data_IF_325826879175
#
_entry.id   IF_325826879175
#
_cell.length_a   1.000
_cell.length_b   1.000
_cell.length_c   1.000
_cell.angle_alpha   90.00
_cell.angle_beta   90.00
_cell.angle_gamma   90.00
#
_symmetry.space_group_name_H-M   'P 1'
#
loop_
_entity.id
_entity.type
_entity.pdbx_description
1 polymer ?
#
# COMPACT_ATOMS: atom_id res chain seq x y z
N UNK A 1 5.40 33.10 5.49
CA UNK A 1 4.81 32.88 6.43
C UNK A 1 5.79 32.90 7.84
N UNK A 2 7.10 32.58 7.79
CA UNK A 2 7.42 32.96 8.75
C UNK A 2 7.34 34.24 9.09
N UNK A 3 8.35 34.94 7.91
CA UNK A 3 8.00 36.67 7.92
C UNK A 3 6.69 37.29 8.53
N UNK A 4 5.60 36.76 8.24
CA UNK A 4 4.45 37.30 8.36
C UNK A 4 3.75 36.82 9.78
N UNK A 5 3.81 36.02 10.44
CA UNK A 5 3.61 35.08 11.55
C UNK A 5 4.40 35.16 12.64
N UNK A 6 5.63 34.95 12.19
CA UNK A 6 6.75 34.64 12.90
C UNK A 6 6.49 33.18 13.85
N UNK A 7 6.43 32.12 13.12
CA UNK A 7 6.17 31.00 13.64
C UNK A 7 6.77 30.01 12.65
N UNK A 8 7.42 29.12 12.86
CA UNK A 8 8.29 27.70 12.54
C UNK A 8 6.58 27.03 11.41
N UNK A 9 7.02 26.71 9.99
CA UNK A 9 6.05 26.04 9.27
C UNK A 9 5.93 24.33 9.71
N UNK A 10 4.81 23.57 9.84
CA UNK A 10 4.83 22.54 9.33
C UNK A 10 4.35 21.78 7.67
N UNK A 11 4.91 21.22 7.68
CA UNK A 11 4.98 20.44 6.21
C UNK A 11 4.59 19.29 5.98
N UNK A 12 3.69 18.86 4.95
CA UNK A 12 3.03 18.02 4.66
C UNK A 12 2.77 17.15 4.02
N UNK A 13 3.63 16.06 3.17
CA UNK A 13 4.13 15.92 1.41
C UNK A 13 3.10 14.59 1.41
N UNK A 14 2.17 14.88 0.44
CA UNK A 14 1.37 13.45 0.39
C UNK A 14 2.31 13.02 -0.81
N UNK A 15 2.11 11.67 -1.03
CA UNK A 15 2.97 10.93 -2.07
C UNK A 15 3.40 11.17 -2.82
N UNK A 16 4.85 11.53 -2.13
CA UNK A 16 6.13 12.06 -2.12
C UNK A 16 6.65 11.13 -3.19
N UNK A 17 6.56 9.57 -3.68
CA UNK A 17 6.69 8.90 -4.21
C UNK A 17 6.52 9.24 -6.35
N UNK A 18 4.57 9.47 -5.74
CA UNK A 18 4.25 9.91 -7.53
C UNK A 18 5.31 9.78 -8.64
N UNK A 19 5.73 11.33 -8.62
CA UNK A 19 6.40 11.40 -9.71
C UNK A 19 7.44 10.74 -9.73
N UNK A 20 8.23 10.04 -8.82
CA UNK A 20 9.34 9.02 -9.21
C UNK A 20 8.67 7.77 -10.00
N UNK A 21 7.77 7.24 -9.26
CA UNK A 21 7.06 6.32 -10.16
C UNK A 21 6.95 6.70 -11.92
N UNK A 22 5.91 8.07 -11.29
CA UNK A 22 6.17 8.64 -13.15
C UNK A 22 7.02 8.34 -14.02
N UNK A 23 8.18 9.43 -13.16
CA UNK A 23 9.70 9.64 -13.87
C UNK A 23 9.97 7.65 -14.64
N UNK A 24 10.02 6.83 -13.59
CA UNK A 24 10.26 5.29 -13.71
C UNK A 24 9.48 4.81 -15.12
N UNK A 25 8.05 5.04 -14.96
CA UNK A 25 7.34 4.59 -16.24
C UNK A 25 7.66 5.44 -17.53
N UNK A 26 8.06 6.66 -17.48
CA UNK A 26 8.74 7.46 -18.58
C UNK A 26 10.06 7.29 -19.25
N UNK A 27 10.81 6.60 -18.07
CA UNK A 27 11.94 6.42 -18.67
C UNK A 27 13.04 7.40 -18.09
N UNK A 28 12.89 8.52 -17.54
CA UNK A 28 13.66 9.55 -16.96
C UNK A 28 13.85 9.58 -15.29
N UNK A 29 13.76 8.24 -14.43
CA UNK A 29 13.90 8.22 -13.38
C UNK A 29 15.29 8.57 -12.59
N UNK A 30 16.11 8.38 -13.56
CA UNK A 30 17.50 9.52 -13.15
C UNK A 30 17.71 10.82 -12.76
N UNK A 31 16.99 11.28 -13.52
CA UNK A 31 17.15 12.50 -13.44
C UNK A 31 16.11 12.64 -12.59
N UNK A 32 14.83 12.46 -12.52
CA UNK A 32 13.91 12.98 -11.44
C UNK A 32 14.18 12.72 -9.59
N UNK A 33 14.88 11.45 -9.62
CA UNK A 33 15.62 11.09 -8.54
C UNK A 33 16.39 12.07 -7.91
N UNK A 34 17.11 12.57 -8.95
CA UNK A 34 18.35 13.71 -8.00
C UNK A 34 17.55 14.59 -7.66
N UNK A 35 16.47 14.93 -8.65
CA UNK A 35 15.58 16.37 -8.49
C UNK A 35 14.84 16.68 -7.00
N UNK A 36 14.06 15.46 -6.84
CA UNK A 36 13.71 15.35 -6.33
C UNK A 36 14.12 15.39 -4.48
N UNK A 37 15.53 14.54 -4.83
CA UNK A 37 16.37 14.12 -3.57
C UNK A 37 16.97 15.67 -3.27
N UNK A 38 17.36 16.58 -3.66
CA UNK A 38 17.48 17.53 -3.63
C UNK A 38 16.59 18.51 -3.01
N UNK A 39 15.43 18.70 -4.17
CA UNK A 39 14.49 19.44 -3.59
C UNK A 39 13.74 19.15 -2.14
N UNK A 40 13.40 17.92 -1.77
CA UNK A 40 13.07 17.65 -0.32
C UNK A 40 13.93 17.82 0.72
N UNK A 41 15.60 17.37 0.53
CA UNK A 41 16.24 17.48 1.61
C UNK A 41 16.03 18.74 1.50
N UNK A 42 15.94 20.56 0.60
CA UNK A 42 16.24 21.60 0.73
C UNK A 42 15.04 22.09 1.58
N UNK A 43 14.08 21.32 1.83
CA UNK A 43 12.66 21.64 2.78
C UNK A 43 12.79 21.06 4.39
N UNK A 44 13.42 19.66 4.15
CA UNK A 44 13.29 19.20 5.31
C UNK A 44 14.73 19.01 6.18
N UNK A 45 15.74 18.99 5.60
CA UNK A 45 16.93 18.97 6.32
C UNK A 45 17.40 20.47 6.73
N UNK A 46 17.42 21.18 7.73
CA UNK A 46 18.48 22.32 8.54
C UNK A 46 17.80 23.28 7.94
N UNK A 47 16.63 23.31 7.59
CA UNK A 47 15.65 24.46 7.33
C UNK A 47 15.23 25.17 9.29
N UNK A 48 15.95 25.95 9.19
CA UNK A 48 15.52 27.10 10.30
C UNK A 48 13.91 27.19 10.53
N UNK A 49 12.98 27.49 9.63
CA UNK A 49 11.83 27.43 9.53
C UNK A 49 10.96 26.43 9.31
N UNK A 50 11.52 25.45 9.42
CA UNK A 50 10.45 23.96 9.63
C UNK A 50 10.31 23.93 11.21
N UNK A 51 9.59 23.36 11.37
CA UNK A 51 8.72 23.00 12.69
C UNK A 51 8.72 21.31 12.80
N UNK A 52 8.28 20.82 11.83
CA UNK A 52 8.11 19.10 11.45
C UNK A 52 7.67 19.34 10.12
N UNK A 53 8.34 18.07 9.41
CA UNK A 53 7.98 17.32 8.14
C UNK A 53 7.62 16.30 8.39
N UNK A 54 6.09 15.84 7.42
CA UNK A 54 5.50 14.91 7.57
C UNK A 54 5.40 13.68 5.79
N UNK A 55 5.38 13.26 5.80
CA UNK A 55 5.77 12.36 4.32
C UNK A 55 4.92 11.03 4.51
N UNK A 56 4.24 10.83 3.32
CA UNK A 56 3.65 9.45 3.10
C UNK A 56 3.51 9.26 1.54
N UNK A 57 3.66 8.04 1.19
CA UNK A 57 4.30 7.48 0.13
C UNK A 57 4.22 5.80 0.45
N UNK A 58 3.67 5.24 -0.95
CA UNK A 58 4.50 4.11 -1.20
C UNK A 58 5.50 2.90 -1.01
N UNK A 59 6.08 3.62 -1.64
CA UNK A 59 7.61 2.84 -2.30
C UNK A 59 8.85 3.86 -1.12
N UNK A 60 9.34 3.24 -0.60
CA UNK A 60 10.45 3.51 0.27
C UNK A 60 11.40 3.74 -0.68
N UNK A 61 12.07 4.85 -0.99
CA UNK A 61 12.88 5.63 -1.92
C UNK A 61 14.24 5.94 -1.57
N UNK A 62 14.17 5.35 0.45
CA UNK A 62 15.30 5.49 0.72
C UNK A 62 16.48 4.32 0.44
N UNK A 63 16.27 3.26 0.09
CA UNK A 63 17.44 2.68 -0.63
C UNK A 63 17.71 2.74 -2.26
N UNK A 64 17.00 3.55 -2.51
CA UNK A 64 17.55 4.19 -4.09
C UNK A 64 18.60 5.37 -3.74
N UNK A 65 18.73 5.75 -2.45
CA UNK A 65 19.76 7.17 -2.48
C UNK A 65 19.12 8.59 -2.34
N UNK A 66 17.48 8.63 -2.71
CA UNK A 66 17.44 9.62 -2.18
C UNK A 66 17.24 10.08 -1.36
N UNK A 67 17.26 9.21 -0.23
CA UNK A 67 17.47 10.09 1.33
C UNK A 67 18.40 9.70 2.09
N UNK A 68 19.57 9.21 1.25
CA UNK A 68 20.83 9.43 1.36
C UNK A 68 21.45 10.72 2.41
N UNK A 69 21.12 11.65 2.30
CA UNK A 69 21.50 13.15 2.61
C UNK A 69 20.12 13.72 3.55
N UNK A 70 18.86 12.67 3.92
CA UNK A 70 17.91 13.15 4.59
C UNK A 70 17.89 11.86 5.84
N UNK A 71 19.51 12.12 6.82
CA UNK A 71 19.47 11.38 7.61
C UNK A 71 18.82 11.43 9.22
N UNK A 72 17.73 12.38 9.06
CA UNK A 72 17.14 12.98 9.83
C UNK A 72 15.32 12.23 10.27
N UNK A 73 15.30 11.82 9.32
CA UNK A 73 13.54 10.99 9.05
C UNK A 73 13.63 9.92 10.15
N UNK A 74 12.67 10.27 10.61
CA UNK A 74 11.96 8.53 11.41
C UNK A 74 10.70 8.29 10.32
N UNK A 75 10.65 6.51 10.30
CA UNK A 75 9.81 6.41 9.31
C UNK A 75 9.20 5.11 10.00
N UNK A 76 7.82 5.42 9.88
CA UNK A 76 6.43 4.15 10.37
C UNK A 76 5.92 3.26 9.26
N UNK A 77 5.92 1.95 9.14
CA UNK A 77 5.67 1.46 8.03
C UNK A 77 4.27 1.04 9.03
N UNK A 78 3.45 0.21 7.77
CA UNK A 78 2.19 -0.43 7.99
C UNK A 78 3.03 -1.75 8.88
N UNK A 79 4.08 -2.43 9.02
CA UNK A 79 4.94 -3.05 9.75
C UNK A 79 5.01 -3.07 10.90
N UNK A 80 4.44 -1.64 11.42
CA UNK A 80 4.99 -0.72 12.99
C UNK A 80 4.21 -0.75 13.64
N UNK A 81 4.36 -0.92 15.07
CA UNK A 81 3.20 -0.75 16.14
C UNK A 81 2.99 0.35 16.26
N UNK A 82 3.79 1.34 15.56
CA UNK A 82 3.09 2.98 15.63
C UNK A 82 1.84 3.38 14.95
N UNK A 83 1.39 3.78 15.47
CA UNK A 83 0.26 4.67 14.51
C UNK A 83 -1.53 3.38 14.15
N UNK A 84 -1.03 2.06 14.79
CA UNK A 84 -1.76 1.25 14.03
C UNK A 84 -3.24 1.24 13.72
N UNK A 85 -4.06 1.92 14.70
CA UNK A 85 -5.00 2.31 14.45
C UNK A 85 -5.59 3.80 13.15
N UNK A 86 -4.26 4.41 12.74
CA UNK A 86 -4.35 5.53 12.22
C UNK A 86 -4.40 5.27 10.46
N UNK A 87 -4.65 4.86 9.64
CA UNK A 87 -3.97 3.85 8.31
C UNK A 87 -5.36 3.45 7.79
N UNK A 88 -6.46 3.58 9.11
CA UNK A 88 -7.78 2.98 8.18
C UNK A 88 -8.74 3.35 9.26
N UNK A 89 -10.53 2.52 9.27
CA UNK A 89 -11.32 2.85 10.53
C UNK A 89 -11.08 1.56 11.37
N UNK A 90 -11.53 1.83 12.39
CA UNK A 90 -11.47 0.90 13.48
C UNK A 90 -12.93 0.46 13.32
N UNK A 91 -13.28 -1.09 14.09
CA UNK A 91 -14.62 -1.60 13.87
C UNK A 91 -15.51 -0.86 14.60
N UNK A 92 -14.90 -0.24 15.62
CA UNK A 92 -16.28 0.97 16.48
C UNK A 92 -16.34 1.89 15.68
N UNK A 93 -15.63 2.62 15.44
CA UNK A 93 -15.63 3.37 13.99
C UNK A 93 -16.94 2.78 12.87
N UNK A 94 -16.70 1.96 12.61
CA UNK A 94 -17.31 1.74 11.39
C UNK A 94 -19.07 1.11 11.90
N UNK A 95 -18.90 0.56 13.35
CA UNK A 95 -20.23 0.29 13.87
C UNK A 95 -21.05 1.20 14.01
N UNK A 96 -20.11 2.64 14.33
CA UNK A 96 -21.02 4.06 14.69
C UNK A 96 -21.36 4.47 13.52
N UNK A 97 -20.74 4.45 12.60
CA UNK A 97 -21.15 4.95 10.99
C UNK A 97 -22.36 4.03 10.74
N UNK A 98 -22.35 2.86 10.93
CA UNK A 98 -24.27 2.36 10.28
C UNK A 98 -24.73 2.52 11.41
N UNK A 99 -24.79 2.55 12.58
CA UNK A 99 -25.40 3.43 13.59
C UNK A 99 -26.51 5.08 12.97
N UNK A 100 -25.14 5.63 12.56
CA UNK A 100 -25.38 7.13 12.25
C UNK A 100 -26.01 7.18 10.84
N UNK A 101 -26.08 6.47 10.08
CA UNK A 101 -26.41 6.16 8.91
C UNK A 101 -28.01 5.63 8.80
N UNK A 102 -27.71 4.92 9.63
CA UNK A 102 -29.42 4.20 10.03
C UNK A 102 -29.35 3.12 8.87
N UNK A 103 -28.06 2.04 8.87
CA UNK A 103 -27.99 1.13 8.26
C UNK A 103 -28.43 -0.62 8.57
N UNK A 104 -28.83 -1.17 8.52
CA UNK A 104 -29.16 -2.56 8.99
C UNK A 104 -28.80 -3.80 8.53
N UNK A 105 -27.49 -3.56 8.37
CA UNK A 105 -26.59 -4.69 7.98
C UNK A 105 -25.65 -5.23 8.95
N UNK A 106 -25.34 -6.62 9.19
CA UNK A 106 -24.52 -7.81 9.90
C UNK A 106 -23.28 -7.27 9.86
N UNK A 107 -22.74 -6.59 11.05
CA UNK A 107 -21.48 -6.35 11.03
C UNK A 107 -20.40 -7.54 10.31
N UNK A 108 -21.16 -8.77 10.18
CA UNK A 108 -20.08 -9.80 9.71
C UNK A 108 -19.93 -9.29 8.35
N UNK A 109 -21.05 -8.85 7.51
CA UNK A 109 -20.93 -9.12 6.03
C UNK A 109 -20.20 -7.39 6.20
N UNK A 110 -20.03 -6.77 6.68
CA UNK A 110 -19.67 -5.50 6.40
C UNK A 110 -18.12 -5.66 6.20
N UNK A 111 -17.74 -7.04 7.81
CA UNK A 111 -16.55 -7.17 8.00
C UNK A 111 -15.93 -7.58 6.56
N UNK A 112 -16.42 -8.74 6.31
CA UNK A 112 -16.27 -10.31 4.97
C UNK A 112 -15.42 -9.15 3.80
N UNK A 113 -16.48 -8.18 3.56
CA UNK A 113 -15.96 -7.28 2.63
C UNK A 113 -15.14 -5.92 2.29
N UNK A 114 -14.92 -5.32 3.46
CA UNK A 114 -14.09 -3.94 4.03
C UNK A 114 -12.66 -4.75 4.88
N UNK A 115 -12.94 -5.35 5.85
CA UNK A 115 -11.87 -5.42 7.35
C UNK A 115 -10.76 -6.19 6.75
N UNK A 116 -9.48 -6.78 7.39
CA UNK A 116 -8.75 -7.48 7.43
C UNK A 116 -7.16 -6.81 6.72
N UNK A 117 -7.22 -5.52 6.92
CA UNK A 117 -5.74 -4.73 6.85
C UNK A 117 -4.99 -5.13 8.42
N UNK A 118 -4.03 -5.61 8.59
CA UNK A 118 -3.73 -5.36 9.69
C UNK A 118 -2.38 -4.53 9.67
N UNK A 119 -2.04 -3.98 10.45
CA UNK A 119 -1.01 -2.37 10.48
C UNK A 119 -1.17 -2.60 12.21
N UNK A 120 0.71 -3.04 12.10
CA UNK A 120 0.82 -3.33 13.71
C UNK A 120 -0.21 -4.45 14.18
N UNK A 121 -0.41 -4.17 15.52
CA UNK A 121 -0.98 -4.94 16.25
C UNK A 121 -3.02 -4.92 16.34
N UNK A 122 -3.05 -3.86 15.19
CA UNK A 122 -4.40 -3.40 14.95
C UNK A 122 -4.80 -4.02 13.65
N UNK A 123 -6.24 -4.23 13.57
CA UNK A 123 -7.35 -4.52 12.28
C UNK A 123 -7.60 -3.36 12.15
N UNK A 124 -8.07 -2.98 10.39
CA UNK A 124 -8.86 -1.61 10.15
C UNK A 124 -9.35 -2.28 8.59
N UNK A 125 -10.34 -1.04 9.10
CA UNK A 125 -11.08 -1.38 7.60
C UNK A 125 -10.63 -0.12 6.44
N UNK A 126 -10.62 -0.22 5.14
CA UNK A 126 -10.45 0.48 4.27
C UNK A 126 -11.13 1.88 4.06
N UNK A 127 -10.57 2.91 4.44
CA UNK A 127 -11.47 3.90 4.55
C UNK A 127 -12.21 4.53 3.06
N UNK A 128 -11.94 4.23 2.21
CA UNK A 128 -12.39 4.60 0.70
C UNK A 128 -13.99 3.71 0.66
N UNK A 129 -13.63 2.37 0.95
CA UNK A 129 -14.36 1.38 0.60
C UNK A 129 -15.74 1.17 1.56
N UNK A 130 -15.38 1.69 2.93
CA UNK A 130 -16.35 1.50 3.89
C UNK A 130 -17.58 3.07 3.58
N UNK A 131 -16.55 4.53 2.87
CA UNK A 131 -17.46 5.71 2.72
C UNK A 131 -18.04 5.90 1.56
N UNK A 132 -17.69 4.74 1.00
CA UNK A 132 -18.86 4.51 -0.58
C UNK A 132 -19.83 3.62 -0.49
N UNK A 133 -19.62 2.22 0.66
CA UNK A 133 -21.00 1.51 1.27
C UNK A 133 -21.58 2.21 1.80
N UNK A 134 -21.47 3.46 2.75
CA UNK A 134 -22.09 4.12 3.53
C UNK A 134 -22.69 5.06 2.61
N UNK A 135 -22.10 5.86 1.38
CA UNK A 135 -23.04 6.15 0.53
C UNK A 135 -23.62 5.46 -0.23
N UNK A 136 -23.35 4.78 -1.22
CA UNK A 136 -24.29 3.79 -1.91
C UNK A 136 -25.54 2.67 -1.43
N UNK A 137 -24.75 2.30 0.16
CA UNK A 137 -25.45 1.30 0.69
C UNK A 137 -26.32 0.57 0.38
N UNK A 138 -24.25 -0.12 -0.37
CA UNK A 138 -24.71 -1.55 -1.24
C UNK A 138 -23.45 -2.28 -0.73
N UNK A 139 -22.91 -3.75 -0.28
CA UNK A 139 -21.86 -4.14 -0.27
C UNK A 139 -21.47 -4.47 -1.47
N UNK A 140 -20.69 -4.12 -2.16
CA UNK A 140 -20.24 -4.56 -3.45
C UNK A 140 -18.42 -3.66 -3.43
N UNK A 141 -17.97 -4.16 -4.54
CA UNK A 141 -16.20 -3.35 -4.78
C UNK A 141 -16.59 -2.18 -5.27
N UNK A 142 -15.48 -1.47 -4.15
CA UNK A 142 -15.72 0.11 -4.71
C UNK A 142 -14.35 0.83 -4.90
N UNK A 143 -12.99 -0.03 -4.20
CA UNK A 143 -11.91 -0.17 -4.47
C UNK A 143 -11.01 0.05 -5.71
N UNK A 144 -11.98 -0.91 -6.51
CA UNK A 144 -11.90 -1.83 -7.89
C UNK A 144 -11.16 -0.63 -9.19
N UNK A 145 -11.75 0.78 -9.04
CA UNK A 145 -11.89 1.42 -9.59
C UNK A 145 -10.71 2.41 -9.49
N UNK A 146 -10.01 2.76 -8.32
CA UNK A 146 -8.76 3.24 -8.15
C UNK A 146 -7.31 3.41 -9.32
N UNK A 147 -6.84 4.36 -9.54
CA UNK A 147 -5.69 4.67 -10.48
C UNK A 147 -4.42 4.24 -10.01
N UNK A 148 -3.83 3.51 -8.35
CA UNK A 148 -2.96 2.95 -8.20
C UNK A 148 -2.77 1.43 -9.07
N UNK A 149 -3.86 0.48 -9.95
CA UNK A 149 -3.63 -0.54 -10.76
C UNK A 149 -2.31 -0.47 -11.73
N UNK A 150 -1.51 0.64 -12.53
CA UNK A 150 -0.41 0.24 -13.27
C UNK A 150 0.56 0.07 -13.09
N UNK A 151 1.10 0.02 -11.69
CA UNK A 151 2.31 0.03 -11.23
C UNK A 151 2.13 -1.72 -11.18
N UNK A 152 1.35 -2.20 -10.60
CA UNK A 152 1.42 -3.63 -10.29
C UNK A 152 1.04 -4.29 -12.14
N UNK A 153 0.16 -3.80 -12.71
CA UNK A 153 0.03 -4.07 -13.92
C UNK A 153 1.26 -4.16 -14.35
N UNK A 154 1.86 -3.37 -14.37
CA UNK A 154 3.81 -3.55 -14.92
C UNK A 154 4.19 -4.24 -14.66
N UNK A 155 4.62 -4.66 -13.07
CA UNK A 155 5.36 -5.58 -12.51
C UNK A 155 4.53 -7.43 -12.70
N UNK A 156 2.90 -7.22 -13.30
CA UNK A 156 2.54 -8.25 -13.58
C UNK A 156 2.97 -8.60 -14.89
N UNK A 157 3.52 -7.66 -16.07
CA UNK A 157 4.19 -7.92 -17.20
C UNK A 157 4.94 -9.26 -17.04
N UNK A 158 6.33 -9.15 -15.74
CA UNK A 158 7.44 -9.36 -16.04
C UNK A 158 6.90 -10.59 -15.46
N UNK A 159 6.11 -11.16 -14.77
CA UNK A 159 5.70 -12.39 -13.79
C UNK A 159 6.10 -13.30 -14.44
N UNK A 160 7.18 -14.61 -13.48
CA UNK A 160 7.36 -15.96 -14.05
C UNK A 160 6.64 -16.44 -13.43
N UNK A 161 6.98 -18.26 -13.42
CA UNK A 161 5.71 -19.13 -13.30
C UNK A 161 5.68 -19.73 -11.59
N UNK A 162 7.05 -19.21 -10.81
CA UNK A 162 6.99 -18.97 -9.62
C UNK A 162 5.85 -18.19 -9.13
N UNK A 163 5.99 -16.77 -9.34
CA UNK A 163 4.91 -15.98 -9.00
C UNK A 163 3.26 -16.34 -9.39
N UNK A 164 3.60 -16.77 -10.31
CA UNK A 164 1.99 -17.24 -10.76
C UNK A 164 1.31 -18.25 -9.78
N UNK A 165 2.35 -19.23 -9.17
CA UNK A 165 1.72 -20.55 -8.52
C UNK A 165 1.42 -19.86 -7.17
N UNK A 166 2.23 -18.75 -6.85
CA UNK A 166 2.30 -17.74 -5.54
C UNK A 166 1.18 -16.96 -5.33
N UNK A 167 1.03 -16.32 -6.35
CA UNK A 167 -0.60 -15.57 -6.68
C UNK A 167 -1.66 -16.80 -6.65
N UNK A 168 -1.34 -17.91 -7.08
CA UNK A 168 -2.82 -18.91 -6.87
C UNK A 168 -2.65 -19.55 -5.59
N UNK A 169 -2.30 -19.52 -4.77
CA UNK A 169 -1.55 -20.50 -3.46
C UNK A 169 -2.37 -19.38 -2.74
N UNK A 170 -2.17 -17.64 -2.88
CA UNK A 170 -2.96 -16.89 -2.08
C UNK A 170 -4.86 -17.01 -2.46
N UNK A 171 -5.15 -16.99 -3.87
CA UNK A 171 -6.41 -17.24 -4.64
C UNK A 171 -6.78 -18.16 -3.37
N UNK A 172 -6.34 -19.12 -3.61
CA UNK A 172 -6.76 -20.42 -2.70
C UNK A 172 -6.96 -20.11 -0.95
N UNK A 173 -6.30 -18.89 -0.70
CA UNK A 173 -6.70 -19.32 0.83
C UNK A 173 -5.22 -19.63 1.47
N UNK A 174 -4.46 -20.08 1.08
CA UNK A 174 -3.09 -20.50 1.06
C UNK A 174 -2.26 -18.73 1.68
N UNK A 175 -1.52 -18.92 3.19
CA UNK A 175 -0.86 -17.90 3.92
C UNK A 175 0.17 -18.41 2.62
N UNK A 176 0.94 -16.64 2.33
CA UNK A 176 2.51 -16.89 1.15
C UNK A 176 3.38 -16.47 2.47
N UNK A 177 4.15 -17.23 2.54
CA UNK A 177 5.55 -16.85 3.33
C UNK A 177 6.59 -15.74 3.01
N UNK A 178 6.65 -14.50 3.27
CA UNK A 178 8.12 -13.74 2.23
C UNK A 178 8.78 -13.04 3.49
N UNK A 179 10.12 -13.15 3.23
CA UNK A 179 10.89 -11.95 3.76
C UNK A 179 10.77 -10.82 3.53
N UNK A 180 10.33 -9.56 4.41
CA UNK A 180 10.26 -8.39 4.18
C UNK A 180 11.22 -7.78 4.92
N UNK A 181 12.10 -6.99 4.12
CA UNK A 181 12.92 -6.25 4.66
C UNK A 181 12.32 -4.80 5.35
N UNK A 182 11.20 -4.51 4.72
CA UNK A 182 10.34 -2.87 5.11
C UNK A 182 11.06 -2.16 4.06
N UNK A 183 12.19 -2.42 2.84
CA UNK A 183 12.58 -1.25 2.41
C UNK A 183 12.44 -1.84 1.06
N UNK A 184 11.68 -0.82 0.14
CA UNK A 184 11.53 -0.77 -0.90
C UNK A 184 12.32 0.12 -1.90
N UNK A 185 13.02 -0.54 -2.49
CA UNK A 185 14.16 0.26 -4.11
C UNK A 185 13.85 0.21 -5.33
N UNK A 186 13.41 1.53 -5.64
CA UNK A 186 12.43 1.67 -6.96
C UNK A 186 13.22 1.25 -8.05
N UNK A 187 15.01 0.77 -7.68
CA UNK A 187 15.95 0.15 -9.16
C UNK A 187 15.64 -0.88 -8.66
N UNK A 188 15.14 -1.71 -7.69
CA UNK A 188 14.84 -3.39 -8.13
C UNK A 188 13.06 -3.84 -7.90
N UNK A 189 12.33 -2.58 -8.08
CA UNK A 189 10.60 -2.97 -8.12
C UNK A 189 10.82 -4.24 -8.70
N UNK A 190 11.95 -4.68 -9.80
CA UNK A 190 11.49 -5.85 -10.66
C UNK A 190 11.47 -6.96 -10.11
N UNK A 191 12.28 -7.22 -8.77
CA UNK A 191 12.99 -8.15 -7.91
C UNK A 191 11.92 -9.06 -7.78
N UNK A 192 11.98 -9.97 -7.50
CA UNK A 192 10.77 -11.30 -6.84
C UNK A 192 10.20 -10.99 -5.15
N UNK A 193 11.53 -10.34 -4.16
CA UNK A 193 11.29 -10.16 -3.08
C UNK A 193 10.11 -8.92 -3.08
N UNK A 194 10.70 -7.75 -4.25
CA UNK A 194 10.13 -6.34 -4.20
C UNK A 194 8.39 -6.42 -4.21
N UNK A 195 8.25 -7.39 -5.74
CA UNK A 195 6.84 -7.72 -6.00
C UNK A 195 5.77 -7.55 -4.40
N UNK A 196 6.28 -8.38 -3.71
CA UNK A 196 5.17 -8.97 -2.29
C UNK A 196 5.03 -7.65 -1.61
N UNK A 197 6.36 -7.21 -1.55
CA UNK A 197 6.43 -5.87 -0.77
C UNK A 197 5.69 -4.97 -1.08
N UNK A 198 5.94 -4.42 -2.23
CA UNK A 198 4.81 -3.18 -3.19
C UNK A 198 3.12 -3.81 -3.19
N UNK A 199 2.88 -5.39 -2.86
CA UNK A 199 1.59 -5.47 -3.23
C UNK A 199 0.82 -5.09 -1.90
N UNK A 200 1.69 -5.42 -0.40
CA UNK A 200 1.44 -5.33 0.74
C UNK A 200 0.98 -3.84 1.32
N UNK A 201 2.19 -2.97 0.75
CA UNK A 201 1.98 -1.62 0.74
C UNK A 201 1.16 -1.13 0.38
N UNK A 202 0.99 -1.59 -1.16
CA UNK A 202 -0.47 -0.81 -1.90
C UNK A 202 -1.78 -1.62 -1.52
N UNK A 203 -1.45 -2.22 -0.59
CA UNK A 203 -3.15 -2.76 0.04
C UNK A 203 -3.53 -3.69 -0.65
N UNK A 204 -2.88 -4.84 -1.11
CA UNK A 204 -3.48 -5.66 -2.20
C UNK A 204 -3.11 -6.81 -1.52
N UNK A 205 -2.26 -6.81 -0.68
CA UNK A 205 -2.08 -8.13 0.74
C UNK A 205 -2.03 -7.33 1.53
N UNK A 206 -2.41 -8.04 2.96
CA UNK A 206 -2.13 -7.97 4.03
C UNK A 206 -1.33 -8.88 5.34
N UNK A 207 -0.52 -8.48 6.19
CA UNK A 207 0.05 -9.72 7.44
C UNK A 207 -1.32 -10.21 8.28
N UNK A 208 -1.12 -11.70 7.64
CA UNK A 208 -1.65 -12.84 8.21
C UNK A 208 -1.17 -12.85 9.80
N UNK A 209 0.39 -13.04 9.76
CA UNK A 209 0.98 -13.42 10.84
C UNK A 209 2.21 -13.10 10.59
N UNK A 210 3.40 -12.55 12.20
CA UNK A 210 5.22 -12.18 11.79
C UNK A 210 5.76 -13.31 12.51
N UNK A 211 6.35 -14.17 11.77
CA UNK A 211 6.89 -15.25 11.92
C UNK A 211 8.22 -14.77 12.69
N UNK A 212 8.96 -14.30 12.54
CA UNK A 212 10.15 -13.85 12.72
C UNK A 212 10.41 -12.26 12.68
N UNK A 213 11.05 -11.62 13.08
CA UNK A 213 12.06 -10.07 12.88
C UNK A 213 11.65 -9.89 11.17
N UNK A 214 11.96 -10.49 10.25
CA UNK A 214 11.76 -10.01 8.68
C UNK A 214 11.04 -11.04 8.27
N UNK A 215 10.28 -12.00 8.34
CA UNK A 215 9.28 -13.53 7.80
C UNK A 215 8.18 -12.90 8.03
N UNK A 216 7.16 -12.85 7.61
CA UNK A 216 5.68 -12.88 7.58
C UNK A 216 4.85 -13.76 6.70
N UNK A 217 3.98 -14.03 7.72
CA UNK A 217 3.20 -14.64 6.41
C UNK A 217 2.05 -13.68 5.37
N UNK A 218 1.63 -13.41 4.46
CA UNK A 218 0.80 -12.42 3.79
C UNK A 218 -0.66 -13.50 3.44
N UNK A 219 -1.68 -12.60 3.32
CA UNK A 219 -2.97 -13.16 2.89
C UNK A 219 -3.60 -12.21 2.28
N UNK A 220 -4.61 -12.55 1.51
CA UNK A 220 -5.67 -11.31 1.01
C UNK A 220 -6.64 -10.76 2.08
N UNK A 221 -6.64 -9.80 2.17
CA UNK A 221 -7.09 -9.03 3.29
C UNK A 221 -9.02 -9.27 3.53
N UNK A 222 -9.30 -9.09 2.38
CA UNK A 222 -11.11 -9.20 2.30
C UNK A 222 -11.28 -9.83 1.07
N UNK A 223 -12.97 -9.57 1.14
CA UNK A 223 -14.04 -10.12 -0.20
C UNK A 223 -13.66 -9.22 -1.52
N UNK A 224 -13.87 -8.05 -1.40
CA UNK A 224 -13.53 -7.25 -2.13
C UNK A 224 -12.12 -7.07 -2.85
N UNK A 225 -10.30 -7.61 -2.36
CA UNK A 225 -9.81 -7.52 -3.22
C UNK A 225 -9.49 -8.55 -3.88
N UNK A 226 -10.24 -9.96 -3.03
CA UNK A 226 -10.43 -11.06 -3.54
C UNK A 226 -11.05 -11.25 -5.04
N UNK A 227 -11.59 -10.56 -4.96
CA UNK A 227 -12.84 -10.09 -6.43
C UNK A 227 -11.95 -9.12 -7.59
N UNK A 228 -11.70 -8.40 -7.01
CA UNK A 228 -10.04 -7.62 -7.84
C UNK A 228 -9.15 -8.69 -8.42
N UNK A 229 -8.40 -9.42 -7.45
CA UNK A 229 -7.25 -10.80 -7.17
C UNK A 229 -8.02 -11.33 -8.53
N UNK A 230 -8.87 -12.24 -8.56
CA UNK A 230 -9.38 -12.79 -9.57
C UNK A 230 -9.58 -12.40 -10.67
N UNK A 231 -10.15 -11.08 -11.15
CA UNK A 231 -10.86 -10.30 -12.06
C UNK A 231 -9.12 -10.01 -12.96
N UNK A 232 -8.32 -8.90 -11.86
CA UNK A 232 -6.77 -8.65 -12.71
C UNK A 232 -6.11 -10.15 -13.36
N UNK A 233 -5.93 -11.04 -12.11
CA UNK A 233 -4.80 -11.48 -12.01
C UNK A 233 -4.55 -12.87 -12.77
N UNK A 234 -6.09 -13.65 -12.32
CA UNK A 234 -6.71 -14.99 -12.04
C UNK A 234 -7.14 -15.25 -14.16
N UNK A 235 -8.08 -14.07 -14.11
CA UNK A 235 -8.58 -14.13 -15.61
C UNK A 235 -7.87 -13.76 -16.40
N UNK A 236 -7.00 -12.91 -16.73
CA UNK A 236 -6.11 -12.23 -17.25
C UNK A 236 -4.67 -13.01 -18.00
N UNK A 237 -4.26 -13.94 -16.84
CA UNK A 237 -3.16 -15.09 -16.49
C UNK A 237 -3.59 -16.35 -17.32
N UNK A 238 -4.93 -16.76 -16.62
CA UNK A 238 -5.57 -17.82 -17.18
C UNK A 238 -6.42 -17.75 -17.97
N UNK A 239 -7.55 -16.82 -17.87
CA UNK A 239 -8.46 -16.66 -18.93
C UNK A 239 -8.36 -16.32 -20.54
N UNK A 240 -7.23 -15.91 -20.94
CA UNK A 240 -6.34 -16.08 -22.15
C UNK A 240 -5.90 -17.49 -22.72
N UNK A 241 -6.52 -18.65 -22.31
CA UNK A 241 -6.55 -19.57 -23.12
C UNK A 241 -5.42 -20.64 -22.62
N UNK A 242 -6.32 -21.92 -22.51
CA UNK A 242 -5.74 -23.32 -22.26
C UNK A 242 -4.63 -23.73 -22.99
N UNK A 243 -3.39 -23.18 -22.04
CA UNK A 243 -1.92 -23.61 -21.81
C UNK A 243 -1.27 -23.49 -20.55
N UNK A 244 -1.76 -23.59 -19.65
CA UNK A 244 -0.94 -24.42 -18.48
C UNK A 244 -1.91 -25.91 -18.31
N UNK A 245 -2.14 -26.30 -19.24
CA UNK A 245 -2.52 -27.49 -18.76
C UNK A 245 -1.24 -28.62 -18.27
N UNK A 246 -0.50 -28.80 -17.02
CA UNK A 246 0.43 -29.02 -16.20
C UNK A 246 0.98 -28.68 -15.13
N UNK A 247 -0.14 -28.03 -14.15
CA UNK A 247 0.67 -27.82 -12.81
C UNK A 247 -0.38 -29.11 -12.29
#
# INVERSE_FOLDING_TARGET
LYEKYNKKVVVLIDEYDAPLVSAYHNKYYEKAKDFFKTFYSSVLKDNVYLQMGVMTGIIRVIKAGIFSDLNNLNTYTILSDFYPNCYGLTEEEVKKALIDYNLEYEMGDVKDWYDGYRFGKSEVYNPWSILNFLHAKELRAYWVDTSGNDLINDVLKIVRKDIVRDLKKLFDGKGLKQNLSGTSDLSRILGEEEIWELMLFSGYLTVEEKIDEDYYILRLPNREVRRLFKRTFIEKYFGRGNKLINL
#
